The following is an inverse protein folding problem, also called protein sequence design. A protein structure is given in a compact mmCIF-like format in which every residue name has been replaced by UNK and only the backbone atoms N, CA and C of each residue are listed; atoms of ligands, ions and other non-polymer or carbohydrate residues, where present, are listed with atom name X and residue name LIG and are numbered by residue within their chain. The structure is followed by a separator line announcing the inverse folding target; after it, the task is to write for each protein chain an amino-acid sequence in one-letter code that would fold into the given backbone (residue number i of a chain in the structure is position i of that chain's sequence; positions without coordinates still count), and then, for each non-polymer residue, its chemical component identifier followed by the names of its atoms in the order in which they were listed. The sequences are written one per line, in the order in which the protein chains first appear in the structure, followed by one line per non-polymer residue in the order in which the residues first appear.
data_IF_324673535970
#
_entry.id   IF_324673535970
#
_cell.length_a   1.000
_cell.length_b   1.000
_cell.length_c   1.000
_cell.angle_alpha   90.00
_cell.angle_beta   90.00
_cell.angle_gamma   90.00
#
_symmetry.space_group_name_H-M   'P 1'
#
loop_
_entity.id
_entity.type
_entity.pdbx_description
1 polymer ?
#
# COMPACT_ATOMS: atom_id res chain seq x y z
N UNK A 1 7.84 -25.22 -7.25
CA UNK A 1 6.44 -24.60 -6.28
C UNK A 1 5.58 -25.38 -5.92
N UNK A 2 5.09 -24.82 -4.57
CA UNK A 2 4.29 -24.96 -4.07
C UNK A 2 2.72 -24.58 -4.64
N UNK A 3 2.24 -25.54 -3.89
CA UNK A 3 0.55 -25.64 -4.27
C UNK A 3 0.43 -24.24 -3.94
N UNK A 4 0.00 -23.75 -2.89
CA UNK A 4 -0.15 -22.30 -2.89
C UNK A 4 0.38 -20.91 -3.56
N UNK A 5 1.82 -21.30 -3.93
CA UNK A 5 2.37 -20.23 -4.39
C UNK A 5 1.86 -20.45 -5.89
N UNK A 6 1.73 -21.55 -6.80
CA UNK A 6 1.19 -22.03 -7.80
C UNK A 6 -0.16 -20.99 -8.13
N UNK A 7 -1.04 -21.36 -7.17
CA UNK A 7 -2.57 -20.84 -7.08
C UNK A 7 -2.57 -19.59 -7.27
N UNK A 8 -1.51 -18.70 -6.08
CA UNK A 8 -1.56 -17.74 -5.96
C UNK A 8 -1.12 -16.93 -7.17
N UNK A 9 0.25 -17.06 -7.95
CA UNK A 9 0.70 -16.55 -9.04
C UNK A 9 -0.07 -17.18 -9.94
N UNK A 10 -0.57 -18.10 -10.30
CA UNK A 10 -1.95 -18.87 -11.09
C UNK A 10 -2.60 -17.74 -11.32
N UNK A 11 -3.16 -16.95 -10.11
CA UNK A 11 -4.02 -16.42 -10.45
C UNK A 11 -3.89 -15.42 -10.87
N UNK A 12 -2.81 -14.67 -10.94
CA UNK A 12 -2.39 -13.11 -11.36
C UNK A 12 -2.14 -13.41 -13.12
N UNK A 13 -1.32 -14.13 -13.48
CA UNK A 13 -1.25 -14.80 -14.66
C UNK A 13 -2.09 -15.49 -15.79
N UNK A 14 -3.27 -15.07 -15.00
CA UNK A 14 -4.43 -16.18 -16.03
C UNK A 14 -4.74 -14.80 -17.06
N UNK A 15 -4.87 -14.93 -18.71
CA UNK A 15 -5.19 -14.16 -19.57
C UNK A 15 -5.86 -12.94 -19.47
N UNK A 16 -7.21 -13.16 -18.88
CA UNK A 16 -8.29 -12.80 -18.08
C UNK A 16 -7.46 -11.01 -17.15
N UNK A 17 -6.39 -10.90 -16.40
CA UNK A 17 -6.01 -10.94 -15.62
C UNK A 17 -4.81 -10.18 -15.85
N UNK A 18 -3.51 -10.82 -16.57
CA UNK A 18 -2.97 -10.38 -17.26
C UNK A 18 -1.68 -10.10 -16.71
N UNK A 19 -1.21 -10.29 -15.68
CA UNK A 19 0.37 -10.05 -14.76
C UNK A 19 1.69 -10.39 -15.06
N UNK A 20 2.40 -9.79 -15.80
CA UNK A 20 3.51 -10.23 -16.28
C UNK A 20 4.89 -10.10 -15.16
N UNK A 21 4.54 -9.00 -14.37
CA UNK A 21 6.01 -9.16 -13.18
C UNK A 21 4.94 -8.54 -12.03
N UNK A 22 6.72 -8.50 -10.91
CA UNK A 22 5.91 -8.82 -9.34
C UNK A 22 6.83 -7.96 -9.16
N UNK A 23 6.40 -7.61 -8.03
CA UNK A 23 7.71 -7.39 -6.90
C UNK A 23 7.54 -8.10 -5.54
N UNK A 24 8.99 -8.83 -5.33
CA UNK A 24 8.43 -9.68 -3.92
C UNK A 24 9.69 -9.02 -2.87
N UNK A 25 9.00 -9.12 -1.87
CA UNK A 25 9.67 -8.40 -0.94
C UNK A 25 10.03 -9.67 0.53
N UNK A 26 11.00 -9.16 1.46
CA UNK A 26 11.07 -9.98 2.66
C UNK A 26 11.58 -8.96 3.98
N UNK A 27 10.47 -9.12 4.69
CA UNK A 27 10.52 -7.44 5.48
C UNK A 27 10.52 -8.68 7.49
N UNK A 28 12.12 -7.97 7.35
CA UNK A 28 12.25 -8.68 8.82
C UNK A 28 13.22 -7.50 10.00
N UNK A 29 13.04 -8.03 10.78
CA UNK A 29 14.57 -7.35 11.75
C UNK A 29 14.36 -5.70 11.53
N UNK A 30 13.20 -5.35 11.08
CA UNK A 30 13.10 -3.66 10.68
C UNK A 30 13.90 -3.06 9.47
N UNK A 31 13.82 -4.32 8.27
CA UNK A 31 14.36 -4.43 7.29
C UNK A 31 13.43 -4.62 6.50
N UNK A 32 13.57 -3.99 5.10
CA UNK A 32 12.25 -4.99 3.60
C UNK A 32 13.82 -4.80 2.35
N UNK A 33 13.72 -6.16 2.08
CA UNK A 33 15.00 -6.81 1.33
C UNK A 33 13.22 -6.58 -0.05
N UNK A 34 13.70 -5.90 -1.18
CA UNK A 34 12.90 -6.09 -2.10
C UNK A 34 13.67 -6.13 -3.66
N UNK A 35 13.07 -7.23 -3.97
CA UNK A 35 12.77 -7.22 -5.52
C UNK A 35 11.87 -6.96 -6.32
N UNK A 36 12.14 -6.15 -7.67
CA UNK A 36 11.43 -5.08 -7.96
C UNK A 36 11.23 -5.36 -9.26
N UNK A 37 10.28 -5.97 -10.39
CA UNK A 37 9.69 -6.54 -12.02
C UNK A 37 10.38 -7.58 -12.07
N UNK A 38 10.51 -8.09 -11.37
CA UNK A 38 10.54 -9.84 -11.19
C UNK A 38 9.38 -10.86 -12.16
N UNK A 39 9.93 -10.91 -13.67
CA UNK A 39 9.17 -11.61 -14.64
C UNK A 39 8.52 -12.97 -13.85
N UNK A 40 6.93 -12.97 -14.35
CA UNK A 40 6.02 -14.20 -13.35
C UNK A 40 6.98 -15.40 -14.15
N UNK A 41 7.39 -15.62 -15.13
CA UNK A 41 8.37 -16.97 -15.41
C UNK A 41 9.57 -17.14 -14.87
N UNK A 42 10.36 -16.09 -13.92
CA UNK A 42 11.70 -16.19 -13.19
C UNK A 42 11.29 -16.49 -11.74
N UNK A 43 9.50 -16.24 -11.15
CA UNK A 43 9.26 -16.45 -9.71
C UNK A 43 10.06 -17.45 -9.24
N UNK A 44 10.08 -18.84 -9.76
CA UNK A 44 10.50 -20.20 -9.42
C UNK A 44 12.12 -19.82 -9.30
N UNK A 45 13.17 -18.66 -9.75
CA UNK A 45 14.11 -18.40 -9.28
C UNK A 45 14.66 -18.15 -7.54
N UNK A 46 13.50 -17.12 -7.50
CA UNK A 46 13.16 -16.25 -6.14
C UNK A 46 12.84 -17.27 -5.09
N UNK A 47 12.34 -18.21 -5.37
CA UNK A 47 11.36 -19.09 -4.10
C UNK A 47 12.71 -19.65 -2.96
N UNK A 48 13.92 -19.67 -3.88
CA UNK A 48 14.91 -20.37 -2.96
C UNK A 48 15.18 -19.16 -1.75
N UNK A 49 15.63 -18.04 -2.44
CA UNK A 49 15.98 -17.12 -1.52
C UNK A 49 14.75 -16.52 -0.27
N UNK A 50 13.74 -16.35 -0.96
CA UNK A 50 12.22 -16.15 -0.22
C UNK A 50 12.03 -17.32 0.84
N UNK A 51 12.41 -18.35 0.74
CA UNK A 51 12.40 -19.52 1.97
C UNK A 51 13.90 -19.37 2.61
N UNK A 52 14.91 -19.09 2.32
CA UNK A 52 16.16 -18.77 3.34
C UNK A 52 15.64 -17.68 4.13
N UNK A 53 14.91 -16.17 3.85
CA UNK A 53 14.47 -15.39 4.31
C UNK A 53 12.99 -15.50 5.37
N UNK A 54 12.71 -16.35 4.68
CA UNK A 54 11.44 -16.76 5.85
C UNK A 54 11.96 -17.49 7.13
N UNK A 55 12.76 -18.57 6.87
CA UNK A 55 13.43 -19.05 7.70
C UNK A 55 14.27 -18.38 8.64
N UNK A 56 14.80 -17.40 8.58
CA UNK A 56 15.28 -16.54 9.06
C UNK A 56 14.49 -15.16 9.92
N UNK A 57 12.96 -15.66 9.81
CA UNK A 57 11.79 -14.86 10.36
C UNK A 57 11.17 -13.56 9.81
N UNK A 58 11.96 -13.40 8.13
CA UNK A 58 11.18 -12.46 7.60
C UNK A 58 9.87 -12.96 6.96
N UNK A 59 8.80 -12.02 6.76
CA UNK A 59 7.70 -12.09 6.29
C UNK A 59 7.65 -12.14 4.62
N UNK A 60 6.87 -12.25 4.16
CA UNK A 60 7.46 -13.01 2.41
C UNK A 60 6.07 -12.19 1.86
N UNK A 61 5.86 -11.37 1.26
CA UNK A 61 5.22 -10.31 0.42
C UNK A 61 5.52 -10.56 -1.00
N UNK A 62 4.23 -9.87 -1.87
CA UNK A 62 4.15 -9.69 -3.13
C UNK A 62 3.33 -8.70 -3.45
N UNK A 63 3.10 -8.37 -4.85
CA UNK A 63 2.30 -7.78 -5.29
C UNK A 63 2.27 -7.79 -6.90
N UNK A 64 1.68 -6.96 -7.76
CA UNK A 64 1.99 -6.97 -9.08
C UNK A 64 2.99 -5.54 -9.15
N UNK A 65 3.89 -5.48 -9.99
CA UNK A 65 4.73 -4.54 -10.35
C UNK A 65 3.99 -3.31 -10.31
N UNK A 66 4.70 -2.27 -9.34
CA UNK A 66 3.82 -0.95 -8.58
C UNK A 66 3.29 -0.43 -10.00
N UNK A 67 3.99 -0.11 -10.61
CA UNK A 67 4.14 0.80 -12.45
C UNK A 67 3.25 0.21 -12.92
N UNK A 68 3.13 -1.06 -13.29
CA UNK A 68 1.95 -1.96 -14.23
C UNK A 68 0.51 -1.15 -14.06
N UNK A 69 -0.45 -0.79 -15.08
CA UNK A 69 -1.46 -0.52 -14.96
C UNK A 69 -2.00 -2.23 -14.78
N UNK A 70 -2.95 -2.57 -13.70
CA UNK A 70 -3.27 -4.17 -13.49
C UNK A 70 -4.62 -4.19 -13.43
N UNK A 71 -5.02 -5.37 -13.24
CA UNK A 71 -6.40 -5.34 -13.42
C UNK A 71 -7.30 -6.11 -12.13
N UNK A 72 -6.22 -5.69 -11.28
CA UNK A 72 -6.76 -6.27 -9.72
C UNK A 72 -6.23 -5.39 -8.62
N UNK A 73 -7.18 -5.12 -7.32
CA UNK A 73 -7.50 -5.11 -6.06
C UNK A 73 -6.96 -5.31 -4.88
N UNK A 74 -6.08 -4.97 -4.02
CA UNK A 74 -5.97 -5.49 -2.85
C UNK A 74 -7.10 -4.80 -1.56
N UNK A 75 -7.37 -6.24 -0.64
CA UNK A 75 -8.09 -5.80 0.35
C UNK A 75 -6.90 -6.96 1.38
N UNK A 76 -7.49 -5.92 2.59
CA UNK A 76 -7.17 -6.54 4.07
C UNK A 76 -7.80 -6.91 5.41
N UNK A 77 -7.46 -7.43 5.47
CA UNK A 77 -8.11 -7.87 6.97
C UNK A 77 -9.80 -8.12 6.47
N UNK A 78 -10.07 -9.01 5.91
CA UNK A 78 -11.66 -9.20 5.49
C UNK A 78 -11.66 -10.27 6.24
N UNK A 79 -13.10 -10.76 7.42
CA UNK A 79 -13.48 -11.78 7.78
C UNK A 79 -13.66 -12.69 6.71
N UNK A 80 -13.47 -13.88 7.42
CA UNK A 80 -13.68 -15.74 6.13
C UNK A 80 -14.56 -15.91 5.59
N UNK A 81 -15.51 -15.50 6.31
CA UNK A 81 -16.90 -15.72 5.23
C UNK A 81 -17.08 -14.98 4.61
N UNK A 82 -16.69 -13.75 4.34
CA UNK A 82 -17.04 -12.43 3.45
C UNK A 82 -16.56 -12.72 2.36
N UNK A 83 -14.94 -12.76 2.89
CA UNK A 83 -13.55 -13.18 1.73
C UNK A 83 -14.32 -14.35 0.96
N UNK A 84 -15.15 -15.45 1.23
CA UNK A 84 -15.48 -16.34 0.42
C UNK A 84 -16.56 -16.15 -0.40
N UNK A 85 -17.40 -15.77 0.47
CA UNK A 85 -18.75 -15.11 -0.20
C UNK A 85 -17.93 -13.94 -1.42
N UNK A 86 -17.14 -12.84 -1.16
CA UNK A 86 -16.45 -12.23 -2.65
C UNK A 86 -16.29 -13.19 -3.25
N UNK A 87 -15.43 -14.33 -3.46
CA UNK A 87 -14.83 -14.89 -3.83
C UNK A 87 -16.04 -15.87 -5.14
N UNK A 88 -17.10 -16.01 -4.64
CA UNK A 88 -18.19 -16.57 -5.12
C UNK A 88 -18.84 -15.82 -5.99
N UNK A 89 -18.79 -14.58 -6.11
CA UNK A 89 -19.37 -13.41 -6.66
C UNK A 89 -18.36 -13.19 -7.72
N UNK A 90 -17.30 -12.47 -7.37
CA UNK A 90 -16.34 -12.53 -8.17
C UNK A 90 -14.97 -13.32 -8.44
N UNK A 91 -14.59 -13.40 -9.56
CA UNK A 91 -12.94 -13.75 -9.82
C UNK A 91 -11.92 -13.08 -8.46
N UNK A 92 -11.43 -13.84 -7.99
CA UNK A 92 -10.53 -13.63 -6.63
C UNK A 92 -9.71 -14.28 -6.13
N UNK A 93 -8.89 -14.10 -5.62
CA UNK A 93 -7.28 -15.25 -4.90
C UNK A 93 -7.71 -14.43 -3.09
N UNK A 94 -8.25 -15.74 -2.06
CA UNK A 94 -8.67 -15.31 -1.19
C UNK A 94 -7.66 -15.93 -0.71
N UNK A 95 -6.63 -15.52 0.48
CA UNK A 95 -5.81 -16.09 1.53
C UNK A 95 -5.80 -15.69 2.77
N UNK A 96 -5.81 -16.85 3.63
CA UNK A 96 -5.58 -17.35 4.86
C UNK A 96 -4.21 -16.62 5.20
N UNK A 97 -4.28 -15.33 5.95
CA UNK A 97 -2.74 -14.97 6.86
C UNK A 97 -2.58 -16.15 7.90
N UNK A 98 -3.44 -16.40 8.60
CA UNK A 98 -3.46 -17.18 9.66
C UNK A 98 -5.00 -17.42 10.57
N UNK A 99 -5.05 -18.30 11.42
CA UNK A 99 -5.92 -18.83 11.60
C UNK A 99 -7.13 -18.03 12.52
N UNK A 100 -6.68 -17.56 13.23
CA UNK A 100 -6.77 -15.98 14.01
C UNK A 100 -7.39 -14.49 13.70
N UNK A 101 -6.98 -14.49 12.21
CA UNK A 101 -6.69 -13.00 11.56
C UNK A 101 -7.54 -13.16 10.45
N UNK A 102 -8.00 -11.98 9.50
CA UNK A 102 -8.49 -11.73 8.36
C UNK A 102 -7.66 -12.37 7.15
N UNK A 103 -8.69 -12.42 6.44
CA UNK A 103 -8.33 -13.31 5.10
C UNK A 103 -7.92 -11.89 3.97
N UNK A 104 -6.77 -11.86 3.16
CA UNK A 104 -6.35 -10.91 2.43
C UNK A 104 -6.76 -11.40 0.84
N UNK A 105 -7.40 -10.54 0.11
CA UNK A 105 -8.13 -10.24 -1.28
C UNK A 105 -7.44 -9.69 -2.21
N UNK A 106 -7.31 -10.53 -3.46
CA UNK A 106 -6.75 -10.07 -4.55
C UNK A 106 -7.88 -9.83 -5.34
N UNK A 107 -8.79 -9.03 -6.13
CA UNK A 107 -9.60 -8.83 -6.45
C UNK A 107 -9.83 -8.45 -7.84
N UNK A 108 -10.24 -8.60 -9.01
CA UNK A 108 -10.53 -8.84 -10.39
C UNK A 108 -11.56 -7.14 -10.62
N UNK A 109 -10.53 -6.28 -11.33
CA UNK A 109 -11.87 -5.64 -12.09
C UNK A 109 -11.19 -5.77 -13.46
N UNK A 110 -12.81 -5.18 -13.93
CA UNK A 110 -13.04 -5.44 -14.86
C UNK A 110 -12.58 -4.56 -15.97
N UNK A 111 -11.31 -3.76 -16.03
CA UNK A 111 -10.31 -2.80 -16.89
C UNK A 111 -9.13 -3.15 -15.59
N UNK A 112 -7.79 -2.95 -16.35
CA UNK A 112 -6.61 -2.19 -15.79
C UNK A 112 -6.95 -0.96 -14.94
N UNK A 113 -6.57 -0.93 -13.87
CA UNK A 113 -6.39 0.54 -13.25
C UNK A 113 -4.73 0.64 -12.96
N UNK A 114 -4.48 2.22 -12.78
CA UNK A 114 -3.40 2.72 -12.68
C UNK A 114 -3.10 2.88 -11.12
N UNK A 115 -2.00 3.12 -10.34
CA UNK A 115 -2.22 3.06 -8.99
C UNK A 115 -3.02 4.06 -8.04
N UNK A 116 -3.66 4.84 -9.14
CA UNK A 116 -4.34 6.23 -8.22
C UNK A 116 -5.99 5.74 -8.65
N UNK A 117 -6.70 5.08 -9.61
CA UNK A 117 -7.00 4.44 -9.67
C UNK A 117 -7.60 3.35 -8.71
N UNK A 118 -6.30 2.37 -8.42
CA UNK A 118 -6.68 1.43 -7.10
C UNK A 118 -6.63 1.83 -6.27
N UNK A 119 -6.58 2.91 -5.88
CA UNK A 119 -6.27 3.74 -4.73
C UNK A 119 -7.80 3.76 -4.81
N UNK A 120 -8.40 4.91 -5.47
CA UNK A 120 -10.07 5.28 -5.66
C UNK A 120 -11.11 4.35 -4.90
N UNK A 121 -10.74 3.03 -5.95
CA UNK A 121 -11.69 1.94 -5.89
C UNK A 121 -11.52 0.86 -4.47
N UNK A 122 -10.19 0.70 -4.12
CA UNK A 122 -10.06 -0.03 -2.67
C UNK A 122 -10.80 1.59 -1.69
N UNK A 123 -10.75 2.42 -1.67
CA UNK A 123 -11.46 3.45 -0.99
C UNK A 123 -13.21 3.11 -1.11
N UNK A 124 -13.66 2.75 -2.19
CA UNK A 124 -14.91 3.00 -2.36
C UNK A 124 -15.53 1.40 -1.87
N UNK A 125 -14.36 0.04 -1.82
CA UNK A 125 -15.47 -0.61 -1.55
C UNK A 125 -14.75 -1.05 -0.31
N UNK A 126 -13.69 -0.49 0.64
CA UNK A 126 -13.37 -0.92 1.81
C UNK A 126 -14.61 -0.87 2.88
N UNK A 127 -15.11 0.54 2.90
CA UNK A 127 -16.46 0.24 3.78
C UNK A 127 -17.88 -0.52 3.66
N UNK A 128 -17.59 -0.97 2.46
CA UNK A 128 -18.79 -2.10 1.76
C UNK A 128 -18.54 -3.55 2.42
N UNK A 129 -16.92 -4.07 2.62
CA UNK A 129 -16.92 -5.20 3.05
C UNK A 129 -16.10 -5.11 4.51
N UNK A 130 -16.00 -4.17 5.01
CA UNK A 130 -15.15 -3.18 6.09
C UNK A 130 -13.58 -4.28 6.77
N UNK A 131 -12.93 -3.82 4.97
CA UNK A 131 -11.78 -4.27 5.41
C UNK A 131 -10.32 -3.48 5.87
N UNK A 132 -9.56 -3.28 6.08
CA UNK A 132 -8.41 -3.22 6.47
C UNK A 132 -8.27 -1.41 5.90
N UNK A 133 -8.24 -0.26 6.66
CA UNK A 133 -8.53 1.51 5.91
C UNK A 133 -7.05 1.20 5.87
N UNK A 134 -6.07 0.85 6.62
CA UNK A 134 -4.31 1.22 6.65
C UNK A 134 -3.73 0.47 5.36
N UNK A 135 -4.46 -0.43 4.85
CA UNK A 135 -4.32 -0.90 3.35
C UNK A 135 -5.09 -0.06 2.03
N UNK A 136 -5.36 0.45 2.39
CA UNK A 136 -6.08 1.53 0.76
C UNK A 136 -4.41 2.50 0.38
N UNK A 137 -4.07 2.02 -0.60
CA UNK A 137 -2.90 2.88 -1.13
C UNK A 137 -2.75 2.69 -2.63
N UNK A 138 -3.55 1.90 -3.38
CA UNK A 138 -3.10 1.17 -4.41
C UNK A 138 -2.07 0.52 -4.81
N UNK A 139 -0.64 0.14 -4.12
CA UNK A 139 0.27 -0.57 -4.59
C UNK A 139 0.51 -1.12 -3.39
N UNK A 140 -0.53 -2.05 -2.57
CA UNK A 140 -0.07 -2.72 -1.38
C UNK A 140 0.10 -3.61 -1.81
N UNK A 141 1.13 -4.78 -0.53
CA UNK A 141 1.54 -5.98 -0.59
C UNK A 141 1.16 -6.65 0.19
N UNK A 142 0.70 -8.01 -0.31
CA UNK A 142 0.19 -9.21 0.16
C UNK A 142 1.32 -9.65 0.72
N UNK A 143 0.69 -10.64 1.51
CA UNK A 143 1.49 -11.55 1.75
C UNK A 143 1.34 -13.00 0.74
N UNK A 144 2.25 -13.41 0.29
CA UNK A 144 3.12 -14.45 -0.54
C UNK A 144 2.39 -15.83 0.10
N UNK A 145 1.87 -16.89 -0.34
CA UNK A 145 0.81 -18.22 0.12
C UNK A 145 2.20 -19.81 0.33
N UNK A 146 2.08 -20.13 1.00
CA UNK A 146 3.17 -21.01 1.10
C UNK A 146 4.46 -20.81 1.75
N UNK A 147 4.31 -19.66 2.76
CA UNK A 147 5.32 -18.86 3.55
C UNK A 147 4.88 -18.87 4.95
N UNK A 148 5.74 -18.79 6.25
CA UNK A 148 4.94 -19.16 7.15
C UNK A 148 4.91 -17.24 7.87
N UNK A 149 4.26 -16.60 8.57
CA UNK A 149 3.81 -15.59 9.02
C UNK A 149 4.41 -16.05 10.56
N UNK A 150 5.53 -14.53 10.60
CA UNK A 150 6.07 -15.05 12.12
C UNK A 150 5.63 -13.52 12.92
N UNK A 151 4.32 -13.07 12.27
CA UNK A 151 3.84 -12.10 13.36
C UNK A 151 2.88 -13.40 13.83
N UNK A 152 2.21 -14.00 13.65
CA UNK A 152 1.54 -15.08 13.91
C UNK A 152 2.26 -15.90 14.62
N UNK A 153 2.99 -16.60 15.33
CA UNK A 153 4.11 -17.70 15.59
C UNK A 153 4.07 -18.92 14.63
N UNK A 154 4.70 -18.36 13.10
CA UNK A 154 5.14 -18.91 12.08
C UNK A 154 4.16 -19.87 11.50
N UNK A 155 2.43 -19.01 12.00
CA UNK A 155 1.30 -20.17 11.26
C UNK A 155 1.53 -20.15 9.87
N UNK A 156 0.90 -21.15 8.81
CA UNK A 156 1.35 -21.06 7.31
C UNK A 156 0.23 -19.65 6.52
N UNK A 157 0.67 -19.32 5.87
CA UNK A 157 0.00 -18.38 4.89
C UNK A 157 -0.53 -19.52 3.87
N UNK A 158 -2.10 -19.32 3.64
CA UNK A 158 -2.79 -20.57 2.39
C UNK A 158 -3.57 -19.93 1.88
N UNK A 159 -3.77 -20.22 0.36
CA UNK A 159 -4.59 -19.84 -0.32
C UNK A 159 -5.99 -20.71 0.04
N UNK A 160 -6.89 -20.00 0.21
CA UNK A 160 -8.20 -20.99 0.74
C UNK A 160 -9.60 -20.96 -0.66
N UNK A 161 -8.74 -19.76 -1.60
CA UNK A 161 -9.86 -19.65 -2.59
C UNK A 161 -9.74 -19.18 -3.73
N UNK A 162 -9.71 -19.94 -5.23
CA UNK A 162 -9.23 -19.49 -6.30
C UNK A 162 -10.68 -19.24 -7.26
N UNK A 163 -11.22 -18.47 -7.51
CA UNK A 163 -11.96 -18.22 -8.19
C UNK A 163 -11.90 -17.30 -9.55
N UNK A 164 -12.45 -17.67 -11.03
CA UNK A 164 -12.19 -17.42 -11.62
C UNK A 164 -14.03 -16.79 -12.46
N UNK A 165 -14.96 -16.50 -11.25
CA UNK A 165 -16.14 -15.91 -11.88
C UNK A 165 -16.17 -14.61 -12.44
N UNK A 166 -16.78 -13.77 -12.56
CA UNK A 166 -17.07 -12.54 -13.29
C UNK A 166 -15.99 -11.48 -12.29
N UNK A 167 -15.43 -10.53 -13.55
CA UNK A 167 -14.57 -9.40 -12.09
C UNK A 167 -15.45 -8.31 -11.85
N UNK A 168 -14.97 -7.59 -10.79
CA UNK A 168 -15.55 -6.37 -10.40
C UNK A 168 -15.90 -5.08 -11.30
N UNK A 169 -16.91 -5.03 -11.85
CA UNK A 169 -17.33 -4.25 -11.99
C UNK A 169 -16.71 -2.74 -11.55
N UNK A 170 -16.29 -1.88 -11.72
CA UNK A 170 -15.68 -0.65 -10.93
C UNK A 170 -16.89 0.58 -11.33
N UNK A 171 -17.70 1.11 -10.00
CA UNK A 171 -18.18 1.97 -10.62
C UNK A 171 -17.88 3.33 -10.60
N UNK A 172 -18.27 4.37 -11.48
CA UNK A 172 -17.48 5.39 -12.40
C UNK A 172 -17.85 6.42 -11.10
N UNK A 173 -18.19 6.24 -9.95
CA UNK A 173 -18.59 6.98 -8.90
C UNK A 173 -16.96 7.09 -8.02
N UNK A 174 -16.91 5.38 -8.02
CA UNK A 174 -15.83 5.16 -7.39
C UNK A 174 -14.26 5.59 -7.31
N UNK A 175 -14.47 6.25 -9.08
CA UNK A 175 -13.00 6.58 -9.18
C UNK A 175 -13.18 8.59 -9.31
N UNK A 176 -14.19 9.13 -9.24
CA UNK A 176 -14.72 10.60 -9.10
C UNK A 176 -13.39 10.36 -7.77
N UNK A 177 -12.49 11.42 -7.87
CA UNK A 177 -11.36 12.03 -6.89
C UNK A 177 -12.25 13.47 -6.39
N UNK A 178 -13.20 13.14 -5.71
CA UNK A 178 -13.74 14.08 -4.68
C UNK A 178 -12.19 14.54 -4.06
N UNK A 179 -11.77 15.22 -4.24
CA UNK A 179 -10.71 16.21 -3.41
C UNK A 179 -11.90 16.93 -2.76
N UNK A 180 -11.54 17.04 -1.28
CA UNK A 180 -11.73 17.31 -0.35
C UNK A 180 -11.99 18.41 -0.66
N UNK A 181 -13.21 19.00 -0.66
CA UNK A 181 -13.78 20.47 -0.92
C UNK A 181 -13.33 21.52 0.77
N UNK A 182 -11.74 21.71 0.29
CA UNK A 182 -11.32 22.66 1.27
C UNK A 182 -12.66 24.07 1.93
N UNK A 183 -13.51 23.09 2.73
CA UNK A 183 -13.96 23.83 3.53
C UNK A 183 -13.01 24.86 4.63
N UNK A 184 -13.42 26.14 3.91
CA UNK A 184 -12.17 26.93 5.09
C UNK A 184 -13.29 27.15 6.17
N UNK A 185 -13.40 26.50 6.68
CA UNK A 185 -14.18 26.32 8.21
C UNK A 185 -13.54 25.57 9.14
N UNK A 186 -12.86 26.50 10.15
CA UNK A 186 -11.85 26.18 11.06
C UNK A 186 -12.41 25.09 12.02
N UNK A 187 -11.89 23.84 12.09
CA UNK A 187 -11.95 23.05 13.06
C UNK A 187 -12.29 22.94 14.25
N UNK A 188 -13.94 23.47 14.93
CA UNK A 188 -13.75 23.75 16.19
C UNK A 188 -13.51 21.95 16.88
N UNK A 189 -12.86 21.35 17.54
CA UNK A 189 -13.04 20.34 18.43
C UNK A 189 -14.24 20.07 19.51
N UNK A 190 -14.96 18.86 19.37
CA UNK A 190 -16.12 19.05 20.30
C UNK A 190 -14.99 18.92 21.65
N UNK A 191 -15.90 19.48 22.75
CA UNK A 191 -15.61 19.86 24.00
C UNK A 191 -15.28 18.09 24.73
N UNK A 192 -14.36 17.70 25.13
CA UNK A 192 -13.60 16.46 25.86
C UNK A 192 -13.11 15.55 25.48
N UNK A 193 -12.78 15.82 23.81
CA UNK A 193 -11.03 14.41 23.29
C UNK A 193 -10.03 14.63 23.28
N UNK A 194 -9.21 14.41 24.15
CA UNK A 194 -7.61 14.68 23.99
C UNK A 194 -7.37 14.17 22.84
N UNK A 195 -6.86 14.83 22.09
CA UNK A 195 -5.88 14.28 20.77
C UNK A 195 -4.59 13.37 21.53
N UNK A 196 -4.60 12.41 21.29
CA UNK A 196 -3.31 11.70 21.63
C UNK A 196 -2.63 11.88 20.12
N UNK A 197 -1.50 12.76 20.41
CA UNK A 197 -0.87 12.51 19.30
C UNK A 197 0.19 11.25 18.72
N UNK A 198 -0.20 10.55 17.82
CA UNK A 198 0.78 9.78 17.57
C UNK A 198 2.02 9.80 17.09
N UNK A 199 3.11 10.64 18.13
CA UNK A 199 4.36 10.37 18.21
C UNK A 199 5.09 9.32 18.23
N UNK A 200 5.12 8.47 17.58
CA UNK A 200 6.10 7.30 17.42
C UNK A 200 6.02 6.38 16.30
N UNK A 201 6.85 7.04 15.29
CA UNK A 201 7.61 6.34 14.50
C UNK A 201 9.26 7.45 14.93
N UNK A 202 10.19 6.33 14.85
CA UNK A 202 11.36 7.57 15.74
C UNK A 202 12.26 7.69 14.70
N UNK A 203 12.02 8.70 13.72
CA UNK A 203 12.94 9.73 13.12
C UNK A 203 12.79 11.10 13.92
N UNK A 204 13.57 12.01 13.93
CA UNK A 204 13.51 13.07 14.38
C UNK A 204 12.52 13.98 14.01
N UNK A 205 11.85 14.60 14.26
CA UNK A 205 10.38 15.51 14.13
C UNK A 205 11.26 16.27 12.19
N UNK A 206 12.19 17.04 12.12
CA UNK A 206 12.71 17.05 11.27
C UNK A 206 13.13 16.50 9.73
N UNK A 207 13.38 15.01 9.88
CA UNK A 207 13.08 14.15 9.18
C UNK A 207 11.25 13.18 8.51
N UNK A 208 10.13 13.94 9.13
CA UNK A 208 9.38 13.77 8.87
C UNK A 208 9.11 14.97 7.99
N UNK A 209 9.14 15.85 8.45
CA UNK A 209 9.20 17.36 7.72
C UNK A 209 9.73 17.34 6.23
N UNK A 210 11.15 16.65 6.19
CA UNK A 210 11.44 16.56 4.88
C UNK A 210 10.52 15.48 4.17
N UNK A 211 10.70 14.57 4.83
CA UNK A 211 9.70 13.35 3.82
C UNK A 211 8.37 13.96 3.31
N UNK A 212 7.38 15.13 3.89
CA UNK A 212 6.58 15.58 3.56
C UNK A 212 6.81 16.67 2.82
N UNK A 213 8.06 17.54 2.62
CA UNK A 213 8.01 18.38 1.80
C UNK A 213 8.62 18.06 0.53
N UNK A 214 9.75 16.60 0.23
CA UNK A 214 10.22 16.18 -0.88
C UNK A 214 8.98 15.31 -1.39
N UNK A 215 7.96 14.58 -0.67
CA UNK A 215 6.88 14.14 -0.92
C UNK A 215 5.86 15.03 -1.95
N UNK A 216 5.72 16.47 -1.88
CA UNK A 216 5.05 17.63 -2.16
C UNK A 216 5.61 18.05 -3.44
N UNK A 217 6.83 18.31 -3.37
CA UNK A 217 7.49 19.04 -4.69
C UNK A 217 7.82 18.06 -5.78
N UNK A 218 8.23 16.81 -5.77
CA UNK A 218 8.04 15.80 -6.60
C UNK A 218 6.60 15.46 -7.25
N UNK A 219 5.72 15.89 -6.07
CA UNK A 219 3.86 15.90 -6.75
C UNK A 219 3.79 17.07 -7.51
N UNK A 220 4.24 17.86 -8.07
CA UNK A 220 4.43 19.59 -8.54
C UNK A 220 4.30 20.45 -7.63
N UNK A 221 3.82 20.79 -6.26
CA UNK A 221 3.31 21.60 -5.19
C UNK A 221 4.00 22.75 -5.36
N UNK A 222 3.39 24.21 -5.57
CA UNK A 222 4.04 25.35 -5.50
C UNK A 222 5.25 25.27 -4.23
N UNK A 223 6.91 25.32 -4.35
CA UNK A 223 7.57 25.66 -3.00
C UNK A 223 7.11 27.09 -2.74
N UNK A 224 6.38 28.17 -2.99
CA UNK A 224 6.10 28.80 -2.46
C UNK A 224 5.05 28.93 -1.27
N UNK A 225 4.10 28.45 -1.58
CA UNK A 225 3.03 27.94 -0.85
C UNK A 225 3.32 26.84 0.29
N UNK A 226 4.17 26.28 0.04
CA UNK A 226 5.07 24.54 0.80
C UNK A 226 5.78 25.75 1.93
N UNK A 227 6.55 26.59 1.57
CA UNK A 227 7.12 27.04 2.51
C UNK A 227 6.65 28.13 3.12
N UNK A 228 5.35 29.12 3.14
CA UNK A 228 4.31 29.43 4.12
C UNK A 228 4.11 28.49 4.70
N UNK A 229 3.05 27.05 4.67
CA UNK A 229 2.96 25.76 5.45
C UNK A 229 3.38 25.80 6.40
N UNK A 230 4.70 25.79 5.91
CA UNK A 230 5.71 24.88 6.69
C UNK A 230 6.25 25.95 8.01
N UNK A 231 6.27 27.17 7.67
CA UNK A 231 6.17 28.02 8.74
C UNK A 231 5.23 28.19 9.58
N UNK A 232 4.73 28.19 8.96
CA UNK A 232 2.94 28.24 9.66
C UNK A 232 3.29 26.73 11.10
N UNK A 233 3.46 25.64 10.52
CA UNK A 233 3.79 24.54 11.30
C UNK A 233 4.94 24.77 12.50
N UNK A 234 6.08 25.13 12.01
CA UNK A 234 7.35 25.61 12.33
C UNK A 234 7.10 26.92 13.86
N UNK A 235 6.18 27.49 13.38
CA UNK A 235 5.75 29.22 14.46
C UNK A 235 4.79 28.09 14.98
N UNK A 236 3.48 27.00 15.10
CA UNK A 236 2.58 26.58 15.67
C UNK A 236 3.61 25.78 16.89
N UNK A 237 4.77 25.45 16.67
CA UNK A 237 5.74 24.57 17.72
C UNK A 237 7.07 25.29 18.13
N UNK A 238 7.04 26.86 18.59
CA UNK A 238 7.67 27.35 18.90
C UNK A 238 9.24 28.04 18.33
N UNK A 239 9.17 27.36 17.23
CA UNK A 239 10.88 27.15 16.56
C UNK A 239 10.73 29.08 16.38
N UNK A 240 11.97 29.52 16.99
CA UNK A 240 12.28 31.02 17.32
C UNK A 240 12.91 31.65 15.75
N UNK A 241 13.18 30.74 14.97
CA UNK A 241 13.31 31.05 13.29
C UNK A 241 12.79 30.22 12.42
N UNK A 242 11.50 29.97 12.96
CA UNK A 242 10.98 29.50 11.78
C UNK A 242 10.76 29.74 10.14
N UNK A 243 11.22 30.66 9.90
CA UNK A 243 11.12 31.62 8.78
C UNK A 243 12.16 30.74 7.91
N UNK A 244 13.26 31.37 8.55
CA UNK A 244 14.77 30.71 7.96
C UNK A 244 14.35 29.02 8.17
N UNK A 245 14.22 28.27 8.97
CA UNK A 245 14.05 26.59 8.55
C UNK A 245 13.48 26.06 7.49
N UNK A 246 12.19 27.25 7.14
CA UNK A 246 11.27 26.65 6.12
C UNK A 246 12.05 26.68 4.98
N UNK A 247 12.53 27.81 5.48
CA UNK A 247 13.68 28.68 4.24
C UNK A 247 14.66 27.50 3.58
N UNK A 248 15.45 27.07 4.37
CA UNK A 248 16.42 25.94 4.14
C UNK A 248 16.22 24.53 3.58
N UNK A 249 14.71 24.34 3.94
CA UNK A 249 14.14 22.70 4.04
C UNK A 249 13.82 23.05 2.63
N UNK A 250 12.67 24.00 2.29
CA UNK A 250 12.57 23.66 0.59
C UNK A 250 13.62 24.11 -0.32
N UNK A 251 14.93 24.82 0.36
CA UNK A 251 15.84 25.16 -0.91
C UNK A 251 16.37 23.65 -1.08
N UNK A 252 16.56 22.90 0.20
CA UNK A 252 17.66 21.65 0.26
C UNK A 252 16.65 20.63 -0.74
N UNK A 253 14.96 20.78 -0.19
CA UNK A 253 14.37 19.45 -0.97
C UNK A 253 14.38 19.86 -2.81
N UNK A 254 14.33 21.26 -2.84
CA UNK A 254 14.30 21.37 -4.73
C UNK A 254 15.74 20.80 -5.27
N UNK A 255 17.00 20.97 -4.66
CA UNK A 255 17.92 20.62 -4.81
C UNK A 255 18.04 18.74 -5.10
N UNK A 256 17.19 18.55 -3.86
CA UNK A 256 17.26 16.85 -4.10
C UNK A 256 16.28 16.09 -4.99
N UNK A 257 15.14 17.06 -5.72
CA UNK A 257 13.91 16.99 -6.46
C UNK A 257 14.78 16.71 -7.87
N UNK A 258 14.75 18.14 -8.11
CA UNK A 258 15.65 18.45 -9.45
C UNK A 258 17.50 17.81 -9.71
N UNK A 259 17.58 16.79 -8.96
CA UNK A 259 18.73 15.83 -9.04
C UNK A 259 17.94 14.51 -9.70
N UNK A 260 16.87 14.11 -8.70
CA UNK A 260 16.29 13.22 -9.47
C UNK A 260 15.56 12.93 -11.01
N UNK A 261 15.64 13.89 -11.24
CA UNK A 261 14.99 14.43 -12.70
C UNK A 261 16.13 14.23 -13.78
N UNK A 262 17.21 14.17 -13.66
CA UNK A 262 18.66 14.18 -14.32
C UNK A 262 19.21 13.17 -14.64
N UNK A 263 18.50 11.40 -13.90
CA UNK A 263 18.88 10.20 -14.05
C UNK A 263 18.19 9.61 -14.96
#
# INVERSE_FOLDING_TARGET
MNRNIKQQIGFFIQPEIGITSFDLAARGAGKMILREDVQAGDIDRYLKWLGAENAKGSEIQVRPHRHDSNAVIFLDDVERGQALAISRKYSACVIETSKEGGCHIWLQTDRPLNERERYLAQRHIQPLINSDRGSISGEHFGRLAGFKNHKRAGQWVNVISVSSAGAWTVPREALIDCEPSVSNQPFSPPSGVCVVNNSSTGGSESENEWGYVCGRLEHGADPILLERELVERATGRGKRNAVSYAHRTIKRALSHVTRHDQI
#
